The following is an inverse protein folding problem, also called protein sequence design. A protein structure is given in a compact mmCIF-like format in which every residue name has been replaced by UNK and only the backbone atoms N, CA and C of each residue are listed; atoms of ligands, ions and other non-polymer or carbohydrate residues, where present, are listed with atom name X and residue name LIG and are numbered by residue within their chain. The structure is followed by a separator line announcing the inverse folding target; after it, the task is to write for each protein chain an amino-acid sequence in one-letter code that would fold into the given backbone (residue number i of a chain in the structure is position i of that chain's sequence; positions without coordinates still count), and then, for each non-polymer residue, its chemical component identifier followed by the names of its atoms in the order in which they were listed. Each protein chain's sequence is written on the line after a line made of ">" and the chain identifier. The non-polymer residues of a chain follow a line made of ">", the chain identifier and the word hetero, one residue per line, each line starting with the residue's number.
data_IF_636078529644
#
_entry.id   IF_636078529644
#
_cell.length_a   1.000
_cell.length_b   1.000
_cell.length_c   1.000
_cell.angle_alpha   90.00
_cell.angle_beta   90.00
_cell.angle_gamma   90.00
#
_symmetry.space_group_name_H-M   'P 1'
#
loop_
_entity.id
_entity.type
_entity.pdbx_description
1 polymer ?
#
# COMPACT_ATOMS: atom_id res chain seq x y z
N UNK A 1 3.25 18.37 -3.81
CA UNK A 1 3.35 17.85 -2.65
C UNK A 1 3.67 18.37 -1.61
N UNK A 2 3.19 18.66 -0.53
CA UNK A 2 3.31 19.33 0.52
C UNK A 2 3.83 18.28 1.50
N UNK A 3 5.42 18.60 2.23
CA UNK A 3 5.86 17.95 2.95
C UNK A 3 5.98 18.49 4.53
N UNK A 4 5.80 17.67 5.34
CA UNK A 4 6.10 18.31 6.96
C UNK A 4 6.83 17.05 7.57
N UNK A 5 7.48 17.13 8.29
CA UNK A 5 8.72 16.95 9.22
C UNK A 5 8.47 16.89 10.77
N UNK A 6 8.82 15.82 11.62
CA UNK A 6 7.64 16.04 12.91
C UNK A 6 8.89 16.28 13.95
N UNK A 7 8.89 16.60 14.73
CA UNK A 7 10.15 16.51 16.01
C UNK A 7 10.60 15.32 16.13
N UNK A 8 10.61 14.13 16.09
CA UNK A 8 10.78 12.96 15.75
C UNK A 8 12.20 12.58 15.13
N UNK A 9 12.32 13.63 13.52
CA UNK A 9 12.52 13.48 12.28
C UNK A 9 11.80 12.45 11.20
N UNK A 10 10.66 11.93 11.24
CA UNK A 10 9.57 11.54 10.10
C UNK A 10 9.45 12.92 9.61
N UNK A 11 9.66 12.30 8.18
CA UNK A 11 9.06 13.28 6.98
C UNK A 11 8.13 12.41 6.51
N UNK A 12 6.67 13.53 6.45
CA UNK A 12 5.16 12.55 6.25
C UNK A 12 5.04 13.56 4.60
N UNK A 13 4.45 12.98 3.79
CA UNK A 13 4.34 13.56 2.13
C UNK A 13 2.62 13.46 1.86
N UNK A 14 1.78 14.06 1.55
CA UNK A 14 0.67 13.86 0.86
C UNK A 14 0.97 13.80 -0.06
N UNK A 15 0.75 12.56 -1.17
CA UNK A 15 0.39 12.90 -2.78
C UNK A 15 -0.32 13.19 -3.38
N UNK A 16 -0.93 13.61 -4.48
CA UNK A 16 -1.43 14.38 -5.59
C UNK A 16 -2.59 13.24 -5.57
N UNK A 17 -3.21 11.97 -4.19
CA UNK A 17 -4.59 11.56 -4.30
C UNK A 17 -4.43 11.85 -2.74
N UNK A 18 -5.64 12.24 -2.55
CA UNK A 18 -6.06 12.79 -0.95
C UNK A 18 -6.52 11.86 -0.14
N UNK A 19 -5.84 12.13 0.74
CA UNK A 19 -5.35 11.25 1.63
C UNK A 19 -4.71 9.89 1.61
N UNK A 20 -3.95 9.98 0.93
CA UNK A 20 -3.02 8.78 0.83
C UNK A 20 -1.24 10.07 1.20
N UNK A 21 -0.63 8.97 1.94
CA UNK A 21 0.64 9.74 2.76
C UNK A 21 1.83 8.87 2.98
N UNK A 22 2.62 9.15 2.38
CA UNK A 22 4.23 8.69 2.34
C UNK A 22 5.15 8.59 3.87
N UNK A 23 5.16 7.94 4.40
CA UNK A 23 5.83 8.18 5.26
C UNK A 23 7.22 7.89 5.49
N UNK A 24 8.49 8.44 5.86
CA UNK A 24 9.71 8.56 5.34
C UNK A 24 10.33 8.25 6.97
N UNK A 25 10.33 7.31 7.97
CA UNK A 25 10.72 6.89 9.16
C UNK A 25 12.60 6.84 9.26
N UNK A 26 12.99 8.01 10.45
CA UNK A 26 14.66 7.96 10.67
C UNK A 26 15.11 6.43 10.57
N UNK A 27 16.38 6.34 10.92
CA UNK A 27 17.38 5.44 11.03
C UNK A 27 18.16 6.14 11.82
N UNK A 28 17.91 5.53 13.10
CA UNK A 28 19.33 5.60 14.10
C UNK A 28 20.30 4.68 14.53
N UNK A 29 21.37 4.85 13.76
CA UNK A 29 22.64 4.23 13.94
C UNK A 29 23.73 4.14 15.27
N UNK A 30 24.60 3.13 15.88
CA UNK A 30 25.08 2.78 16.54
C UNK A 30 26.09 1.52 15.94
N UNK A 31 26.99 0.89 16.76
CA UNK A 31 28.12 0.22 17.01
C UNK A 31 26.87 -1.41 16.71
N UNK A 32 25.79 -0.91 16.99
CA UNK A 32 24.81 -2.62 17.50
C UNK A 32 23.86 -2.68 16.15
N UNK A 33 24.11 -1.71 15.16
CA UNK A 33 22.99 -1.66 13.81
C UNK A 33 22.16 -0.20 14.26
N UNK A 34 21.02 -0.53 13.43
CA UNK A 34 20.37 0.35 13.57
C UNK A 34 19.30 0.04 14.35
N UNK A 35 18.76 1.17 14.79
CA UNK A 35 16.75 1.46 15.00
C UNK A 35 15.68 2.41 14.27
N UNK A 36 14.79 1.83 14.39
CA UNK A 36 13.64 2.15 13.49
C UNK A 36 12.31 2.45 14.17
N UNK A 37 11.66 3.50 14.42
CA UNK A 37 10.46 3.54 15.31
C UNK A 37 9.24 3.78 13.78
N UNK A 38 8.74 2.43 13.06
CA UNK A 38 7.94 2.58 12.41
C UNK A 38 7.26 3.11 11.86
N UNK A 39 6.51 2.79 13.29
CA UNK A 39 4.77 3.29 13.75
C UNK A 39 4.49 3.74 14.91
N UNK A 40 3.83 4.93 14.70
CA UNK A 40 3.70 5.72 16.52
C UNK A 40 2.15 5.93 15.84
N UNK A 41 0.89 5.35 17.10
CA UNK A 41 -0.19 5.76 16.04
C UNK A 41 -0.67 7.28 16.85
N UNK A 42 -0.40 7.95 17.71
CA UNK A 42 -0.39 9.18 17.92
C UNK A 42 0.37 10.32 16.68
N UNK A 43 1.19 9.78 16.42
CA UNK A 43 1.97 10.38 15.36
C UNK A 43 1.26 10.51 14.05
N UNK A 44 1.08 9.27 13.48
CA UNK A 44 0.01 8.86 12.50
C UNK A 44 -1.41 9.51 12.43
N UNK A 45 -2.30 9.56 13.91
CA UNK A 45 -3.71 10.05 13.76
C UNK A 45 -3.44 11.93 13.61
N UNK A 46 -1.76 11.92 14.37
CA UNK A 46 -1.85 13.84 13.75
C UNK A 46 -1.62 13.97 12.62
N UNK A 47 -0.57 13.40 11.82
CA UNK A 47 -0.29 13.18 10.20
C UNK A 47 -1.43 13.17 9.12
N UNK A 48 -2.24 12.18 9.76
CA UNK A 48 -3.14 11.78 8.78
C UNK A 48 -4.63 12.59 8.80
N UNK A 49 -4.97 12.36 10.58
CA UNK A 49 -6.43 13.24 10.62
C UNK A 49 -7.58 11.63 10.48
N UNK A 50 -6.86 10.65 10.68
CA UNK A 50 -7.42 9.58 10.44
C UNK A 50 -7.22 8.80 11.76
N UNK A 51 -8.68 8.54 12.45
CA UNK A 51 -8.81 7.95 13.75
C UNK A 51 -8.91 6.62 13.63
N UNK A 52 -9.32 6.07 13.07
CA UNK A 52 -9.71 3.97 13.26
C UNK A 52 -8.60 3.46 14.23
N UNK A 53 -8.93 2.41 14.58
CA UNK A 53 -7.52 1.31 15.35
C UNK A 53 -7.27 0.51 13.64
N UNK A 54 -5.88 0.23 14.28
CA UNK A 54 -5.66 -0.95 13.55
C UNK A 54 -5.72 -2.29 14.11
N UNK A 55 -6.40 -3.09 13.86
CA UNK A 55 -6.85 -4.00 14.19
C UNK A 55 -6.25 -5.65 13.74
N UNK A 56 -5.33 -5.63 12.91
CA UNK A 56 -4.75 -7.07 11.91
C UNK A 56 -3.65 -6.34 11.61
N UNK A 57 -2.59 -7.48 11.60
CA UNK A 57 -0.93 -6.92 11.17
C UNK A 57 -0.86 -8.09 10.55
N UNK A 58 -0.51 -7.97 9.09
CA UNK A 58 0.24 -9.34 7.71
C UNK A 58 1.57 -8.87 7.39
N UNK A 59 2.27 -10.30 7.46
CA UNK A 59 3.14 -10.65 6.42
C UNK A 59 3.02 -11.14 5.80
N UNK A 60 3.90 -11.60 4.72
CA UNK A 60 3.89 -11.94 3.29
C UNK A 60 5.51 -12.11 3.04
N UNK A 61 5.98 -13.60 2.73
CA UNK A 61 7.05 -13.68 1.89
C UNK A 61 6.38 -13.92 0.74
N UNK A 62 7.39 -13.21 -0.68
CA UNK A 62 7.19 -13.63 -2.22
C UNK A 62 8.55 -13.70 -2.76
N UNK A 63 8.69 -14.35 -3.69
CA UNK A 63 9.47 -14.56 -4.54
C UNK A 63 9.71 -13.47 -5.86
N UNK A 64 10.56 -12.88 -6.28
CA UNK A 64 10.70 -11.86 -7.56
C UNK A 64 9.99 -12.27 -8.38
N UNK A 65 9.30 -11.26 -8.54
CA UNK A 65 8.34 -10.94 -9.92
C UNK A 65 6.81 -11.68 -9.42
N UNK A 66 6.38 -11.94 -8.05
CA UNK A 66 5.11 -12.37 -7.62
C UNK A 66 4.73 -10.68 -7.94
N UNK A 67 3.17 -10.62 -7.98
CA UNK A 67 2.13 -9.46 -8.14
C UNK A 67 1.33 -10.29 -7.26
N UNK A 68 1.02 -9.42 -6.17
CA UNK A 68 -0.52 -9.80 -5.45
C UNK A 68 -1.41 -8.44 -5.78
N UNK A 69 -2.92 -8.64 -6.44
CA UNK A 69 -3.52 -7.56 -5.92
C UNK A 69 -3.95 -7.52 -7.61
N UNK A 70 -4.57 -6.54 -7.63
CA UNK A 70 -4.90 -5.21 -7.07
C UNK A 70 -6.40 -5.56 -6.04
N UNK A 71 -6.16 -5.73 -4.79
CA UNK A 71 -7.51 -5.92 -4.13
C UNK A 71 -7.83 -5.34 -2.96
N UNK A 72 -9.59 -5.26 -2.73
CA UNK A 72 -10.39 -4.27 -1.48
C UNK A 72 -11.50 -4.56 -1.44
N UNK A 73 -12.18 -4.58 -0.45
CA UNK A 73 -13.55 -4.85 0.09
C UNK A 73 -14.60 -3.75 -0.11
N UNK A 74 -15.53 -4.85 -0.23
CA UNK A 74 -17.16 -3.80 -0.47
C UNK A 74 -17.36 -3.03 0.53
N UNK A 75 -17.28 -4.18 1.67
CA UNK A 75 -18.08 -3.88 3.30
C UNK A 75 -16.47 -4.09 3.95
N UNK A 76 -17.39 -3.00 4.83
CA UNK A 76 -15.71 -3.04 5.90
C UNK A 76 -14.31 -2.55 5.03
N UNK A 77 -14.16 -1.49 4.23
CA UNK A 77 -13.12 -1.48 3.46
C UNK A 77 -11.89 -0.94 4.15
N UNK A 78 -10.64 -1.90 3.70
CA UNK A 78 -9.59 -1.87 4.68
C UNK A 78 -8.19 -0.56 4.65
N UNK A 79 -8.55 0.34 5.13
CA UNK A 79 -6.89 1.36 5.14
C UNK A 79 -5.94 0.27 5.46
N UNK A 80 -4.86 0.29 4.70
CA UNK A 80 -3.52 -0.25 5.26
C UNK A 80 -2.43 0.81 5.09
N UNK A 81 -1.31 0.43 6.37
CA UNK A 81 -0.17 0.97 6.40
C UNK A 81 0.84 0.34 6.24
N UNK A 82 1.19 -0.10 4.52
CA UNK A 82 2.44 -0.77 4.40
C UNK A 82 3.64 -0.61 4.39
N UNK A 83 4.57 -1.46 4.16
CA UNK A 83 5.99 -1.71 4.16
C UNK A 83 6.66 -2.53 4.22
N UNK A 84 7.94 -2.69 4.09
CA UNK A 84 8.71 -3.76 3.14
C UNK A 84 10.14 -3.81 4.38
N UNK A 85 9.58 -5.15 4.68
CA UNK A 85 10.74 -5.49 5.95
C UNK A 85 12.26 -6.24 5.60
N UNK A 86 12.05 -6.96 4.40
CA UNK A 86 13.07 -7.37 3.54
C UNK A 86 12.65 -7.07 1.69
N UNK A 87 13.92 -6.71 1.41
CA UNK A 87 13.54 -6.57 -0.24
C UNK A 87 13.19 -5.35 -0.37
N UNK A 88 12.33 -5.52 -1.80
CA UNK A 88 11.79 -3.98 -2.28
C UNK A 88 10.84 -4.70 -3.16
N UNK A 89 9.35 -3.81 -3.21
CA UNK A 89 8.32 -3.66 -4.10
C UNK A 89 8.34 -2.80 -4.54
N UNK A 90 7.59 -2.75 -5.78
CA UNK A 90 7.05 -1.57 -6.55
C UNK A 90 5.41 -1.91 -5.81
N UNK A 91 5.25 -1.05 -5.10
CA UNK A 91 3.35 -0.94 -4.39
C UNK A 91 2.85 0.30 -5.46
N UNK A 92 1.30 -0.63 -5.62
CA UNK A 92 0.32 0.56 -6.35
C UNK A 92 -1.45 0.23 -5.88
N UNK A 93 -1.13 1.67 -5.87
CA UNK A 93 -2.87 2.06 -5.36
C UNK A 93 -3.81 2.06 -6.14
N UNK A 94 -4.92 2.01 -6.11
CA UNK A 94 -6.11 2.88 -7.64
C UNK A 94 -6.80 3.61 -6.63
N UNK A 95 -7.66 4.84 -6.64
CA UNK A 95 -8.38 5.21 -6.18
C UNK A 95 -9.74 4.81 -6.84
N UNK A 96 -10.75 4.10 -5.80
CA UNK A 96 -11.53 3.43 -6.63
C UNK A 96 -12.91 4.07 -5.80
N UNK A 97 -12.79 5.05 -5.10
CA UNK A 97 -13.86 6.15 -4.19
C UNK A 97 -14.93 6.77 -5.67
N UNK A 98 -15.92 6.40 -5.97
CA UNK A 98 -16.53 6.50 -6.98
C UNK A 98 -16.92 8.62 -7.26
N UNK A 99 -17.39 9.34 -6.02
CA UNK A 99 -16.72 10.42 -5.88
C UNK A 99 -15.59 11.52 -5.85
N UNK A 100 -14.40 10.81 -5.65
CA UNK A 100 -13.14 11.82 -5.69
C UNK A 100 -12.60 12.13 -6.90
N UNK A 101 -12.30 13.08 -6.83
CA UNK A 101 -11.58 13.83 -8.26
C UNK A 101 -10.40 13.22 -8.54
N UNK A 102 -10.26 12.33 -7.87
CA UNK A 102 -8.70 11.22 -8.54
C UNK A 102 -9.07 9.79 -8.80
N UNK A 103 -10.89 9.73 -8.57
CA UNK A 103 -11.46 8.49 -9.15
C UNK A 103 -10.63 7.97 -10.38
N UNK A 104 -9.67 6.62 -9.98
CA UNK A 104 -9.45 5.50 -11.65
C UNK A 104 -8.02 6.50 -11.67
N UNK A 105 -7.15 7.25 -11.04
CA UNK A 105 -6.00 7.83 -10.77
C UNK A 105 -5.17 6.45 -10.17
N UNK A 106 -3.99 6.13 -10.76
CA UNK A 106 -2.86 4.93 -10.09
C UNK A 106 -2.30 5.73 -9.51
N UNK A 107 -1.55 5.01 -8.54
CA UNK A 107 -0.09 6.19 -7.94
C UNK A 107 1.15 4.53 -7.65
N UNK A 108 2.58 4.65 -7.92
CA UNK A 108 2.97 3.75 -7.88
C UNK A 108 4.43 4.56 -7.43
N UNK A 109 4.77 3.43 -6.50
CA UNK A 109 6.34 3.84 -5.46
C UNK A 109 7.09 2.33 -5.18
N UNK A 110 8.18 2.73 -5.40
CA UNK A 110 8.97 1.86 -4.57
C UNK A 110 9.16 1.52 -2.87
N UNK A 111 8.59 0.74 -2.25
CA UNK A 111 9.18 0.89 -0.85
C UNK A 111 10.14 -0.62 -0.87
N UNK A 112 10.83 -0.47 0.31
CA UNK A 112 12.12 -1.28 0.52
C UNK A 112 13.06 -0.97 1.57
N UNK A 113 13.04 -2.57 2.45
CA UNK A 113 14.43 -2.19 3.61
C UNK A 113 15.22 -1.01 3.70
N UNK A 114 15.79 -0.97 2.56
CA UNK A 114 16.61 0.69 2.33
C UNK A 114 16.32 1.61 2.26
N UNK A 115 15.27 2.47 1.91
CA UNK A 115 14.68 3.51 2.14
C UNK A 115 13.68 3.53 2.89
N UNK A 116 13.65 2.65 3.72
CA UNK A 116 12.51 3.08 5.46
C UNK A 116 11.15 3.69 5.14
N UNK A 117 10.47 4.00 3.74
CA UNK A 117 9.21 4.35 3.33
C UNK A 117 7.98 3.18 3.83
N UNK A 118 7.41 3.97 4.44
CA UNK A 118 5.74 3.13 4.20
C UNK A 118 5.04 4.07 3.75
N UNK A 119 3.63 3.50 3.02
CA UNK A 119 2.84 3.92 2.45
C UNK A 119 1.40 3.69 2.86
N UNK A 120 0.76 5.11 3.27
CA UNK A 120 -0.96 5.26 4.15
C UNK A 120 -2.09 4.68 3.12
N UNK A 121 -2.48 3.80 2.88
CA UNK A 121 -3.91 3.88 1.54
C UNK A 121 -5.00 3.91 2.59
N UNK A 122 -6.01 4.45 2.66
CA UNK A 122 -6.98 5.12 3.24
C UNK A 122 -8.24 3.88 2.73
N UNK A 123 -8.87 3.78 3.32
CA UNK A 123 -10.26 2.90 2.72
C UNK A 123 -10.56 3.20 1.58
N UNK A 124 -11.13 2.71 0.61
CA UNK A 124 -11.50 2.95 -0.73
C UNK A 124 -10.28 3.05 -2.17
N UNK A 125 -9.39 2.29 -1.82
CA UNK A 125 -8.20 2.13 -2.60
C UNK A 125 -7.86 0.07 -2.89
N UNK A 126 -8.24 0.43 -4.55
CA UNK A 126 -7.77 -1.32 -4.78
C UNK A 126 -6.24 -1.13 -4.49
N UNK A 127 -5.51 -2.03 -3.93
CA UNK A 127 -4.12 -2.03 -3.55
C UNK A 127 -3.57 -2.88 -3.86
N UNK A 128 -2.23 -3.14 -4.45
CA UNK A 128 -0.75 -4.65 -4.65
C UNK A 128 0.38 -3.91 -4.75
N UNK A 129 0.85 -5.20 -5.31
CA UNK A 129 1.84 -4.93 -5.09
C UNK A 129 3.07 -5.97 -6.00
N UNK A 130 4.13 -5.57 -6.43
CA UNK A 130 5.12 -6.43 -6.86
C UNK A 130 6.41 -6.82 -6.61
N UNK A 131 6.95 -7.80 -6.17
CA UNK A 131 8.06 -8.27 -5.49
C UNK A 131 8.82 -7.88 -6.67
N UNK A 132 10.03 -7.14 -5.93
CA UNK A 132 11.00 -6.72 -7.14
C UNK A 132 12.62 -7.46 -6.82
N UNK A 133 12.73 -8.14 -5.60
CA UNK A 133 13.89 -9.45 -5.03
C UNK A 133 13.08 -10.44 -4.22
N UNK A 134 14.12 -11.46 -4.52
CA UNK A 134 13.95 -13.44 -3.97
C UNK A 134 13.32 -13.17 -2.29
N UNK A 135 12.68 -13.48 -1.56
CA UNK A 135 12.51 -13.38 -0.20
C UNK A 135 12.00 -12.37 0.17
N UNK A 136 11.06 -11.60 -0.55
CA UNK A 136 10.40 -10.39 -0.20
C UNK A 136 9.47 -10.50 0.83
N UNK A 137 10.02 -9.54 2.46
CA UNK A 137 8.87 -9.56 3.13
C UNK A 137 8.06 -8.32 3.00
N UNK A 138 6.80 -8.22 3.42
CA UNK A 138 6.01 -7.55 3.06
C UNK A 138 4.98 -7.49 4.35
N UNK A 139 4.75 -6.24 4.74
CA UNK A 139 4.18 -6.30 6.19
C UNK A 139 3.13 -5.05 5.99
N UNK A 140 2.23 -5.44 6.53
CA UNK A 140 1.19 -4.09 6.69
C UNK A 140 0.24 -4.59 7.89
N UNK A 141 -0.35 -3.22 8.57
CA UNK A 141 -1.69 -3.36 9.21
C UNK A 141 -2.69 -2.90 8.68
N UNK A 142 -3.89 -3.36 9.01
CA UNK A 142 -5.15 -2.65 8.30
C UNK A 142 -6.47 -2.46 9.36
N UNK A 143 -7.27 -1.82 9.14
CA UNK A 143 -8.15 -1.09 10.05
C UNK A 143 -9.42 -1.76 10.14
N UNK A 144 -9.86 -2.56 9.28
CA UNK A 144 -10.95 -3.36 9.62
C UNK A 144 -10.68 -5.44 9.39
N UNK A 145 -11.02 -6.21 10.01
CA UNK A 145 -11.52 -7.57 9.41
C UNK A 145 -10.86 -8.02 8.48
N UNK A 146 -10.37 -9.31 7.73
CA UNK A 146 -10.40 -9.48 6.40
C UNK A 146 -11.77 -10.24 6.32
N UNK A 147 -12.40 -9.53 5.04
CA UNK A 147 -13.54 -10.36 4.61
C UNK A 147 -13.78 -10.99 3.23
N UNK A 148 -13.42 -12.33 2.98
CA UNK A 148 -12.71 -13.15 2.01
C UNK A 148 -14.83 -12.81 1.22
N UNK A 149 -15.80 -12.86 1.80
CA UNK A 149 -16.81 -12.49 1.02
C UNK A 149 -17.28 -11.37 -0.07
N UNK A 150 -16.67 -10.59 0.68
CA UNK A 150 -16.53 -9.03 0.24
C UNK A 150 -15.59 -8.59 -0.43
N UNK A 151 -14.09 -9.21 -0.63
CA UNK A 151 -12.90 -9.16 -1.29
C UNK A 151 -13.36 -8.95 -2.99
N UNK A 152 -12.52 -8.11 -3.53
CA UNK A 152 -12.82 -8.03 -4.41
C UNK A 152 -11.84 -7.87 -5.22
N UNK A 153 -11.05 -8.11 -6.66
CA UNK A 153 -9.61 -7.85 -7.21
C UNK A 153 -9.72 -7.04 -8.80
N UNK A 154 -9.38 -6.07 -8.69
CA UNK A 154 -9.50 -4.67 -9.58
C UNK A 154 -8.38 -5.53 -10.92
N UNK A 155 -8.29 -5.99 -11.86
CA UNK A 155 -6.95 -6.76 -13.09
C UNK A 155 -6.17 -5.85 -12.99
N UNK A 156 -4.85 -6.39 -12.64
CA UNK A 156 -3.44 -5.92 -12.61
C UNK A 156 -3.04 -5.09 -13.62
N UNK A 157 -3.42 -5.59 -15.02
CA UNK A 157 -2.82 -4.85 -16.51
C UNK A 157 -4.21 -4.13 -17.10
N UNK A 158 -5.27 -3.45 -16.35
CA UNK A 158 -6.28 -3.04 -16.57
C UNK A 158 -5.78 -2.02 -17.83
N UNK A 159 -6.17 -1.94 -18.97
CA UNK A 159 -5.37 -1.21 -19.89
C UNK A 159 -5.98 0.47 -20.00
N UNK A 160 -7.05 0.81 -18.84
CA UNK A 160 -7.27 2.03 -18.63
C UNK A 160 -6.86 2.73 -17.75
N UNK A 161 -6.37 1.70 -17.02
CA UNK A 161 -5.40 2.36 -15.48
C UNK A 161 -4.19 2.72 -16.21
N UNK A 162 -3.02 2.17 -16.68
CA UNK A 162 -2.08 1.78 -17.56
C UNK A 162 -1.01 1.86 -16.86
N UNK A 163 -0.66 0.57 -15.61
CA UNK A 163 0.05 0.81 -14.97
C UNK A 163 1.31 0.57 -15.74
N UNK A 164 2.63 1.17 -15.11
CA UNK A 164 3.83 1.21 -15.51
C UNK A 164 4.44 -0.28 -14.77
N UNK A 165 4.09 -1.80 -14.93
CA UNK A 165 4.83 -2.66 -13.75
C UNK A 165 5.84 -2.86 -14.52
N UNK A 166 6.98 -3.17 -13.22
CA UNK A 166 8.38 -3.29 -13.81
C UNK A 166 8.59 -4.72 -14.09
N UNK A 167 7.67 -5.53 -14.69
CA UNK A 167 7.55 -7.06 -15.55
C UNK A 167 6.09 -6.73 -16.35
N UNK A 168 6.89 -7.61 -17.14
CA UNK A 168 5.52 -8.02 -18.42
C UNK A 168 4.90 -9.34 -18.01
N UNK A 169 5.40 -10.38 -17.04
CA UNK A 169 5.03 -11.67 -16.64
C UNK A 169 5.62 -11.85 -15.26
N UNK A 170 4.39 -11.47 -14.62
CA UNK A 170 4.19 -11.59 -13.18
C UNK A 170 3.58 -13.19 -13.03
N UNK A 171 3.88 -13.44 -11.38
CA UNK A 171 3.62 -14.39 -11.37
C UNK A 171 2.46 -14.36 -10.56
N UNK A 172 0.99 -14.98 -10.39
CA UNK A 172 -0.18 -14.55 -10.10
C UNK A 172 -0.55 -15.69 -9.76
N UNK A 173 -1.80 -15.29 -8.35
CA UNK A 173 -2.44 -16.81 -8.06
C UNK A 173 -3.44 -16.39 -9.04
N UNK A 174 -4.61 -17.29 -8.77
CA UNK A 174 -6.03 -17.99 -10.08
C UNK A 174 -6.68 -16.60 -9.97
N UNK A 175 -6.93 -16.06 -8.46
CA UNK A 175 -7.98 -15.12 -7.83
C UNK A 175 -7.26 -13.56 -8.42
N UNK A 176 -5.85 -13.21 -8.67
CA UNK A 176 -5.69 -11.66 -9.52
C UNK A 176 -5.76 -12.21 -10.98
N UNK A 177 -5.63 -13.28 -11.18
CA UNK A 177 -5.56 -13.95 -13.24
C UNK A 177 -6.99 -13.31 -13.42
N UNK A 178 -8.05 -13.19 -12.61
CA UNK A 178 -9.27 -13.48 -12.86
C UNK A 178 -9.79 -11.89 -12.40
N UNK A 179 -9.22 -10.98 -11.72
CA UNK A 179 -9.41 -9.77 -11.89
C UNK A 179 -10.39 -9.12 -12.64
N UNK A 180 -11.11 -8.01 -12.52
CA UNK A 180 -12.12 -7.63 -13.69
C UNK A 180 -11.30 -5.97 -13.81
N UNK A 181 -11.52 -5.02 -15.11
CA UNK A 181 -11.48 -4.00 -15.50
C UNK A 181 -12.18 -3.15 -14.75
N UNK A 182 -11.31 -2.05 -13.95
CA UNK A 182 -11.96 -0.70 -13.61
C UNK A 182 -13.53 -1.00 -14.01
N UNK A 183 -14.21 -0.45 -15.06
CA UNK A 183 -15.36 -0.53 -15.27
C UNK A 183 -16.85 -1.50 -14.94
N UNK A 184 -16.14 -2.54 -15.21
CA UNK A 184 -16.91 -4.01 -14.61
C UNK A 184 -16.82 -4.27 -13.27
N UNK A 185 -15.91 -3.64 -12.76
CA UNK A 185 -15.42 -4.03 -10.79
C UNK A 185 -17.26 -3.01 -9.84
N UNK A 186 -17.49 -3.77 -8.84
CA UNK A 186 -18.57 -3.21 -8.23
C UNK A 186 -17.40 -2.35 -7.47
N UNK A 187 -17.98 -1.47 -6.84
CA UNK A 187 -17.76 -0.27 -6.06
C UNK A 187 -18.66 -0.14 -5.09
N UNK A 188 -18.30 0.83 -3.72
CA UNK A 188 -18.69 0.61 -2.61
C UNK A 188 -19.04 1.97 -2.61
#
# INVERSE_FOLDING_TARGET
>A
MDSKELSNGMKITEIDIPGVYVFETPKYRDKRGTFTVPFNLKEFKEATNFYADFVQDNLSTSKKNVLRGLHYQLKKPQGKLVRVIKGSVQDVIVDIRQKSPTFGKSFSIILSSKNNLSLWVPPGFAHGFLSLSEGTQFFYKVTNDYSPENERTLLWNDPELNINWQTDNPILSEKDVEGKVLKECTLA
#
